data_IF_637452680444
#
_entry.id   IF_637452680444
#
_cell.length_a   1.000
_cell.length_b   1.000
_cell.length_c   1.000
_cell.angle_alpha   90.00
_cell.angle_beta   90.00
_cell.angle_gamma   90.00
#
_symmetry.space_group_name_H-M   'P 1'
#
loop_
_entity.id
_entity.type
_entity.pdbx_description
1 polymer ?
#
# COMPACT_ATOMS: atom_id res chain seq x y z
N UNK A 1 35.15 -0.69 -1.43
CA UNK A 1 34.50 0.00 -1.55
C UNK A 1 33.12 -0.24 -0.24
N UNK A 2 33.34 -0.08 1.02
CA UNK A 2 31.98 -0.78 1.49
C UNK A 2 31.05 0.26 1.32
N UNK A 3 30.06 -0.80 1.00
CA UNK A 3 28.92 0.10 0.81
C UNK A 3 28.13 0.42 1.97
N UNK A 4 28.02 1.57 2.58
CA UNK A 4 27.14 1.95 3.55
C UNK A 4 25.62 1.47 3.02
N UNK A 5 25.31 0.75 4.02
CA UNK A 5 24.05 0.68 3.93
C UNK A 5 23.35 1.57 4.89
N UNK A 6 22.25 2.47 4.42
CA UNK A 6 21.71 2.91 5.21
C UNK A 6 20.40 3.12 6.16
N UNK A 7 20.50 2.70 6.93
CA UNK A 7 19.06 2.10 7.61
C UNK A 7 17.79 3.25 8.14
N UNK A 8 16.46 3.42 8.28
CA UNK A 8 15.98 4.47 8.74
C UNK A 8 14.54 3.65 9.41
N UNK A 9 13.49 4.63 10.10
CA UNK A 9 12.78 4.49 11.03
C UNK A 9 11.88 4.09 10.64
N UNK A 10 10.99 2.88 10.20
CA UNK A 10 9.34 2.81 9.96
C UNK A 10 8.45 3.84 10.46
N UNK A 11 7.67 4.88 9.88
CA UNK A 11 6.55 5.86 10.51
C UNK A 11 5.57 5.81 11.34
N UNK A 12 5.37 3.91 10.96
CA UNK A 12 3.80 2.94 11.46
C UNK A 12 4.61 2.28 12.71
N UNK A 13 5.91 1.06 12.06
CA UNK A 13 5.94 0.52 13.32
C UNK A 13 6.89 1.04 14.58
N UNK A 14 7.89 1.92 13.89
CA UNK A 14 8.98 2.42 14.73
C UNK A 14 10.10 1.48 14.88
N UNK A 15 9.94 0.50 13.91
CA UNK A 15 11.38 -0.18 13.83
C UNK A 15 12.14 -0.10 12.62
N UNK A 16 13.45 -0.05 12.49
CA UNK A 16 14.12 -0.05 11.45
C UNK A 16 14.58 -0.94 10.39
N UNK A 17 14.63 -0.62 9.12
CA UNK A 17 15.04 -0.66 7.70
C UNK A 17 16.00 -0.60 7.22
N UNK A 18 15.91 -1.45 6.03
CA UNK A 18 17.26 -0.83 5.16
C UNK A 18 16.40 0.08 3.98
N UNK A 19 17.02 1.77 3.81
CA UNK A 19 15.88 2.24 2.94
C UNK A 19 15.85 1.50 1.77
N UNK A 20 16.38 0.57 1.41
CA UNK A 20 16.19 0.53 0.10
C UNK A 20 14.64 -0.84 0.12
N UNK A 21 14.57 -0.67 1.19
CA UNK A 21 13.27 -1.64 1.65
C UNK A 21 12.33 -1.09 2.63
N UNK A 22 12.26 0.02 2.47
CA UNK A 22 10.91 0.97 2.80
C UNK A 22 10.53 2.24 1.25
N UNK A 23 9.15 2.75 1.87
CA UNK A 23 8.38 2.88 0.82
C UNK A 23 8.40 4.76 1.65
N UNK A 24 8.53 5.37 0.59
CA UNK A 24 8.29 6.96 0.94
C UNK A 24 6.94 7.41 0.86
N UNK A 25 6.55 8.36 1.26
CA UNK A 25 5.15 9.20 0.28
C UNK A 25 5.59 10.37 -0.59
N UNK A 26 5.09 11.00 -0.96
CA UNK A 26 5.22 12.01 -2.09
C UNK A 26 5.41 13.11 -1.44
N UNK A 27 5.17 13.32 -0.14
CA UNK A 27 5.70 14.48 0.76
C UNK A 27 6.80 13.71 1.33
N UNK A 28 7.88 15.19 1.73
CA UNK A 28 9.06 14.91 2.15
C UNK A 28 9.29 14.16 3.53
N UNK A 29 9.73 13.51 4.01
CA UNK A 29 10.58 12.74 5.12
C UNK A 29 9.42 10.96 6.14
N UNK A 30 8.45 10.57 5.34
CA UNK A 30 8.11 9.75 5.86
C UNK A 30 8.36 8.69 4.97
N UNK A 31 8.56 7.94 6.17
CA UNK A 31 9.24 6.52 4.91
C UNK A 31 8.17 5.24 6.12
N UNK A 32 8.29 4.12 5.42
CA UNK A 32 7.34 2.98 6.01
C UNK A 32 8.24 1.71 5.27
N UNK A 33 7.93 0.62 5.88
CA UNK A 33 8.56 -0.50 5.66
C UNK A 33 7.49 -1.07 4.97
N UNK A 34 7.66 -2.21 3.98
CA UNK A 34 6.97 -2.95 2.79
C UNK A 34 5.76 -3.62 3.38
N UNK A 35 5.97 -3.91 4.89
CA UNK A 35 4.52 -4.93 5.52
C UNK A 35 3.93 -4.03 6.08
N UNK A 36 4.03 -3.18 6.53
CA UNK A 36 3.17 -1.84 7.04
C UNK A 36 2.35 -1.39 5.71
N UNK A 37 3.21 -0.72 4.35
CA UNK A 37 2.37 -0.37 3.35
C UNK A 37 1.90 -1.48 2.95
N UNK A 38 1.94 -2.27 2.83
CA UNK A 38 0.92 -3.87 2.52
C UNK A 38 0.18 -3.47 3.18
N UNK A 39 -0.52 -3.49 4.60
CA UNK A 39 -1.47 -3.87 5.36
C UNK A 39 -2.20 -2.76 5.07
N UNK A 40 -1.67 -1.03 4.76
CA UNK A 40 -2.58 -0.02 4.40
C UNK A 40 -3.16 -0.37 3.60
N UNK A 41 -2.08 -0.45 2.20
CA UNK A 41 -2.55 -0.63 0.80
C UNK A 41 -3.98 -1.71 1.00
N UNK A 42 -3.71 -2.78 0.91
CA UNK A 42 -4.73 -4.07 1.32
C UNK A 42 -5.79 -3.37 1.61
N UNK A 43 -5.85 -2.79 2.78
CA UNK A 43 -6.94 -2.21 4.06
C UNK A 43 -8.13 -0.92 2.72
N UNK A 44 -6.72 -0.15 2.54
CA UNK A 44 -7.85 0.69 1.84
C UNK A 44 -8.28 0.53 0.60
N UNK A 45 -7.33 -0.70 -0.46
CA UNK A 45 -7.91 -1.19 -2.08
C UNK A 45 -9.04 -2.43 -1.27
N UNK A 46 -8.95 -3.20 -0.08
CA UNK A 46 -10.26 -4.43 -0.33
C UNK A 46 -11.08 -4.04 0.78
N UNK A 47 -11.09 -3.09 1.25
CA UNK A 47 -11.98 -2.25 2.45
C UNK A 47 -12.75 -0.89 2.08
N UNK A 48 -11.75 -0.17 1.66
CA UNK A 48 -12.64 0.53 1.47
C UNK A 48 -12.89 1.05 -0.23
N UNK A 49 -12.03 0.12 -0.93
CA UNK A 49 -12.24 -0.09 -2.53
C UNK A 49 -11.62 1.79 -2.99
N UNK A 50 -10.81 2.00 -2.17
CA UNK A 50 -10.04 3.07 -2.99
C UNK A 50 -8.43 2.83 -3.57
N UNK A 51 -8.50 3.56 -5.08
CA UNK A 51 -7.60 3.23 -5.87
C UNK A 51 -6.47 4.39 -5.09
N UNK A 52 -6.56 5.18 -4.92
CA UNK A 52 -5.25 6.15 -4.14
C UNK A 52 -4.95 6.22 -2.79
N UNK A 53 -4.10 6.06 -2.49
CA UNK A 53 -3.18 5.27 -1.70
C UNK A 53 -2.80 6.33 -0.63
N UNK A 54 -3.14 7.13 0.32
CA UNK A 54 -2.68 8.22 1.01
C UNK A 54 -1.70 7.59 2.17
N UNK A 55 -0.38 8.54 2.69
CA UNK A 55 -0.04 8.53 3.51
C UNK A 55 -0.41 7.98 4.53
N UNK A 56 0.20 7.36 5.36
CA UNK A 56 -0.40 6.07 6.80
C UNK A 56 -0.34 7.35 7.76
N UNK A 57 0.18 8.14 7.92
CA UNK A 57 0.05 9.09 8.45
C UNK A 57 -1.08 10.66 8.17
N UNK A 58 -2.15 9.54 7.99
CA UNK A 58 -3.23 10.87 7.49
C UNK A 58 -3.10 11.93 8.38
N UNK A 59 -3.18 12.01 9.47
CA UNK A 59 -3.32 12.98 10.88
C UNK A 59 -2.55 14.15 10.36
N UNK A 60 -1.16 13.97 9.73
CA UNK A 60 -0.13 14.79 9.68
C UNK A 60 0.07 15.28 8.14
N UNK A 61 -0.39 14.11 7.04
CA UNK A 61 0.14 14.37 5.73
C UNK A 61 -0.91 13.51 5.11
N UNK A 62 -1.30 14.61 3.98
CA UNK A 62 -2.89 14.03 3.05
C UNK A 62 -1.93 13.55 1.95
N UNK A 63 -0.67 13.63 1.59
CA UNK A 63 0.07 12.87 0.09
C UNK A 63 -0.28 11.68 0.39
N UNK A 64 -0.46 11.37 -1.39
CA UNK A 64 -0.55 9.97 -1.30
C UNK A 64 0.57 9.38 -1.85
N UNK A 65 0.69 8.27 -2.04
CA UNK A 65 2.31 6.88 -2.19
C UNK A 65 2.57 6.72 -3.48
N UNK A 66 3.59 7.04 -4.08
CA UNK A 66 3.81 7.01 -5.80
C UNK A 66 3.79 5.23 -6.23
N UNK A 67 2.66 5.34 -7.57
CA UNK A 67 2.37 4.26 -7.65
C UNK A 67 3.36 2.90 -7.46
N UNK A 68 4.93 3.63 -8.36
CA UNK A 68 5.91 2.48 -8.90
C UNK A 68 6.43 2.15 -7.44
N UNK A 69 6.48 2.70 -6.43
CA UNK A 69 7.25 2.67 -4.77
C UNK A 69 6.22 1.73 -4.48
N UNK A 70 5.02 1.69 -4.44
CA UNK A 70 3.68 1.11 -4.18
C UNK A 70 4.12 -0.74 -5.18
N UNK A 71 4.39 -0.29 -6.52
CA UNK A 71 4.61 -1.66 -7.47
C UNK A 71 5.69 -1.99 -6.92
N UNK A 72 7.10 -1.77 -6.41
CA UNK A 72 8.00 -2.28 -6.12
C UNK A 72 7.77 -3.01 -4.84
N UNK A 73 7.07 -2.93 -3.97
CA UNK A 73 6.93 -2.95 -2.51
C UNK A 73 5.55 -3.99 -2.58
N UNK A 74 4.39 -4.08 -3.08
CA UNK A 74 3.62 -5.02 -3.11
C UNK A 74 3.73 -6.05 -3.82
N UNK A 75 2.95 -7.05 -3.85
CA UNK A 75 2.69 -8.10 -4.67
C UNK A 75 1.54 -7.74 -5.40
N UNK A 76 1.68 -8.41 -6.76
CA UNK A 76 0.97 -8.06 -8.15
C UNK A 76 -0.81 -7.90 -8.11
N UNK A 77 -0.93 -9.08 -7.42
CA UNK A 77 -2.61 -9.12 -7.08
C UNK A 77 -2.93 -7.55 -6.00
N UNK A 78 -2.19 -7.16 -5.28
CA UNK A 78 -2.95 -5.69 -4.51
C UNK A 78 -2.27 -4.52 -5.64
N UNK A 79 -1.40 -4.50 -6.49
CA UNK A 79 -1.17 -3.55 -7.69
C UNK A 79 -2.98 -3.82 -8.30
N UNK A 80 -2.93 -5.30 -9.13
CA UNK A 80 -4.04 -4.93 -9.95
C UNK A 80 -5.25 -4.43 -9.61
N UNK A 81 -5.51 -5.01 -8.24
CA UNK A 81 -6.97 -4.44 -7.50
C UNK A 81 -6.82 -3.05 -7.20
N UNK A 82 -5.97 -2.44 -6.73
CA UNK A 82 -5.40 -1.07 -6.86
C UNK A 82 -6.19 -0.05 -8.03
N UNK A 83 -5.63 -0.93 -9.17
CA UNK A 83 -5.39 -0.07 -10.85
C UNK A 83 -6.55 -0.24 -11.50
N UNK A 84 -7.62 -1.66 -10.71
CA UNK A 84 -8.57 -1.92 -11.33
C UNK A 84 -9.89 -1.87 -10.72
N UNK A 85 -10.33 -0.56 -9.17
CA UNK A 85 -11.62 -0.69 -8.54
C UNK A 85 -12.40 -1.00 -8.75
N UNK A 86 -12.53 -1.84 -10.19
CA UNK A 86 -14.17 -2.32 -10.57
C UNK A 86 -14.23 -3.40 -11.24
N UNK A 87 -13.90 -4.17 -9.91
CA UNK A 87 -14.05 -5.65 -9.81
C UNK A 87 -14.51 -6.20 -8.55
N UNK A 88 -15.87 -5.48 -8.08
CA UNK A 88 -16.27 -6.19 -7.14
C UNK A 88 -17.91 -5.97 -7.36
N UNK A 89 -18.35 -6.27 -9.00
CA UNK A 89 -19.36 -7.11 -9.21
C UNK A 89 -19.45 -7.78 -10.03
N UNK A 90 -20.12 -9.00 -9.87
CA UNK A 90 -20.05 -10.31 -10.21
C UNK A 90 -18.71 -11.63 -9.50
N UNK A 91 -19.03 -12.00 -8.38
CA UNK A 91 -19.74 -13.22 -8.67
C UNK A 91 -20.27 -13.96 -7.40
N UNK A 92 -21.47 -13.68 -7.07
CA UNK A 92 -22.11 -14.13 -5.83
C UNK A 92 -23.43 -14.77 -6.65
N UNK A 93 -23.73 -15.47 -7.71
CA UNK A 93 -24.51 -15.83 -8.47
C UNK A 93 -25.00 -17.07 -8.00
N UNK A 94 -25.48 -16.89 -6.79
CA UNK A 94 -26.14 -18.29 -6.15
C UNK A 94 -28.10 -18.20 -6.77
N UNK A 95 -27.85 -18.80 -7.89
CA UNK A 95 -29.65 -19.72 -8.01
C UNK A 95 -30.52 -19.12 -7.98
N UNK A 96 -31.30 -18.76 -8.82
CA UNK A 96 -32.56 -18.86 -8.97
C UNK A 96 -32.90 -20.14 -8.82
N UNK A 97 -34.32 -20.34 -7.73
CA UNK A 97 -35.07 -21.50 -8.07
C UNK A 97 -36.45 -20.99 -8.28
N UNK A 98 -37.10 -21.12 -8.77
CA UNK A 98 -38.46 -21.45 -9.72
C UNK A 98 -38.81 -22.63 -9.30
N UNK A 99 -39.78 -22.25 -8.03
CA UNK A 99 -40.83 -23.32 -7.74
C UNK A 99 -42.22 -22.57 -7.34
#
# INVERSE_FOLDING_TARGET
KEKSISSAECGCCLDKFVKNEMVSCQEKGHVFCRSCIRKHVAEEVYSKGNSEICCILTDVCKSAFNTRELESALPQKIIEKMNNPQHSADEEKTEEVEW
#
